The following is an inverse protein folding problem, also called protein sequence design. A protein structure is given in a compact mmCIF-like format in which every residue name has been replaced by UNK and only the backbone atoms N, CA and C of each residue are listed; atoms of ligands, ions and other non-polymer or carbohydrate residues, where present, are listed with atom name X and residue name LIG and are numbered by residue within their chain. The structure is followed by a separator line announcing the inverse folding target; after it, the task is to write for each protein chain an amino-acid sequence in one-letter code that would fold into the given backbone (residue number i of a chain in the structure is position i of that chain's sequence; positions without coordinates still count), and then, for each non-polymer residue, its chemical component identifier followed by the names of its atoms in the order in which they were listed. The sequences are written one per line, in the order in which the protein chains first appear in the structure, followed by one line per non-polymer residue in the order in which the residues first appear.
data_IF_985265010252
#
_entry.id   IF_985265010252
#
_cell.length_a   1.000
_cell.length_b   1.000
_cell.length_c   1.000
_cell.angle_alpha   90.00
_cell.angle_beta   90.00
_cell.angle_gamma   90.00
#
_symmetry.space_group_name_H-M   'P 1'
#
loop_
_entity.id
_entity.type
_entity.pdbx_description
1 polymer ?
#
# COMPACT_ATOMS: atom_id res chain seq x y z
N UNK A 1 -3.87 12.05 -12.81
CA UNK A 1 -3.12 11.13 -12.64
C UNK A 1 -1.94 11.48 -14.04
N UNK A 2 -0.58 11.03 -13.99
CA UNK A 2 0.26 11.36 -15.28
C UNK A 2 0.67 9.81 -16.00
N UNK A 3 0.47 9.77 -17.18
CA UNK A 3 0.62 8.85 -17.82
C UNK A 3 2.14 8.42 -18.04
N UNK A 4 3.13 9.50 -17.68
CA UNK A 4 4.42 9.35 -17.16
C UNK A 4 4.72 8.23 -16.04
N UNK A 5 3.87 8.72 -14.88
CA UNK A 5 3.79 7.28 -14.07
C UNK A 5 3.83 6.33 -13.97
N UNK A 6 3.34 5.70 -14.20
CA UNK A 6 2.99 4.44 -15.52
C UNK A 6 4.17 3.99 -15.86
N UNK A 7 4.77 4.48 -16.82
CA UNK A 7 6.49 4.05 -17.10
C UNK A 7 7.43 4.47 -16.45
N UNK A 8 7.65 5.28 -15.41
CA UNK A 8 8.79 5.77 -14.93
C UNK A 8 8.54 5.40 -13.00
N UNK A 9 7.28 5.29 -12.25
CA UNK A 9 7.08 5.38 -11.60
C UNK A 9 6.42 6.14 -11.03
N UNK A 10 6.03 5.92 -9.39
CA UNK A 10 5.71 7.55 -8.75
C UNK A 10 7.01 8.26 -8.45
N UNK A 11 7.35 9.87 -8.56
CA UNK A 11 8.27 10.78 -8.42
C UNK A 11 8.23 10.15 -6.57
N UNK A 12 7.47 10.14 -5.80
CA UNK A 12 8.65 9.72 -4.35
C UNK A 12 9.07 9.01 -4.13
N UNK A 13 8.78 7.70 -5.09
CA UNK A 13 9.12 6.23 -5.01
C UNK A 13 10.81 6.47 -5.59
N UNK A 14 10.65 7.57 -6.30
CA UNK A 14 12.46 7.38 -7.46
C UNK A 14 13.00 8.18 -7.01
N UNK A 15 12.87 9.17 -5.65
CA UNK A 15 12.98 9.98 -5.02
C UNK A 15 14.19 9.66 -4.06
N UNK A 16 13.08 8.23 -3.26
CA UNK A 16 14.20 7.24 -2.71
C UNK A 16 15.56 7.14 -2.69
N UNK A 17 16.48 6.99 -1.63
CA UNK A 17 17.87 6.47 -1.77
C UNK A 17 17.85 5.21 -2.06
N UNK A 18 19.01 4.50 -2.51
CA UNK A 18 18.87 2.99 -3.13
C UNK A 18 18.33 2.19 -2.38
N UNK A 19 18.85 1.93 -0.82
CA UNK A 19 18.25 1.04 0.02
C UNK A 19 16.91 1.22 0.60
N UNK A 20 16.31 2.47 0.79
CA UNK A 20 15.06 2.55 0.90
C UNK A 20 14.09 2.20 -0.10
N UNK A 21 14.52 2.56 -1.44
CA UNK A 21 13.97 2.15 -2.68
C UNK A 21 13.41 0.67 -3.12
N UNK A 22 14.34 0.10 -2.60
CA UNK A 22 15.07 -1.71 -2.58
C UNK A 22 13.59 -1.72 -1.65
N UNK A 23 13.76 -1.44 -0.14
CA UNK A 23 12.47 -1.65 1.12
C UNK A 23 11.50 -1.97 0.42
N UNK A 24 11.13 -0.46 0.02
CA UNK A 24 9.35 0.05 -0.55
C UNK A 24 8.86 -0.76 -1.86
N UNK A 25 10.00 -0.91 -2.77
CA UNK A 25 9.82 -1.88 -3.62
C UNK A 25 9.40 -3.64 -3.14
N UNK A 26 9.92 -3.77 -2.00
CA UNK A 26 9.77 -5.34 -1.36
C UNK A 26 8.37 -5.03 -0.82
N UNK A 27 7.89 -4.41 -0.15
CA UNK A 27 6.54 -4.12 0.23
C UNK A 27 5.22 -4.01 -0.56
N UNK A 28 5.59 -3.05 -1.78
CA UNK A 28 4.67 -3.51 -3.24
C UNK A 28 4.88 -4.63 -3.79
N UNK A 29 5.75 -5.97 -3.88
CA UNK A 29 5.73 -6.92 -4.23
C UNK A 29 4.75 -7.48 -3.22
N UNK A 30 5.05 -7.37 -2.25
CA UNK A 30 3.60 -7.82 -0.60
C UNK A 30 2.88 -7.29 -0.85
N UNK A 31 2.17 -6.28 -0.76
CA UNK A 31 0.96 -5.69 -0.61
C UNK A 31 -0.07 -5.92 -1.85
N UNK A 32 0.96 -6.36 -3.44
CA UNK A 32 0.27 -6.97 -4.44
C UNK A 32 -0.09 -8.89 -3.96
N UNK A 33 0.75 -9.04 -3.31
CA UNK A 33 0.18 -10.81 -3.38
C UNK A 33 -0.92 -10.93 -2.33
N UNK A 34 -0.47 -10.01 -1.49
CA UNK A 34 -1.62 -9.60 -0.25
C UNK A 34 -2.75 -9.74 -1.40
N UNK A 35 -2.99 -8.59 -1.85
CA UNK A 35 -4.26 -8.20 -2.79
C UNK A 35 -4.87 -9.57 -3.99
N UNK A 36 -3.77 -10.14 -3.99
CA UNK A 36 -4.40 -11.60 -4.97
C UNK A 36 -4.52 -12.61 -4.39
N UNK A 37 -4.21 -12.41 -3.04
CA UNK A 37 -4.64 -14.19 -2.21
C UNK A 37 -5.84 -13.74 -1.55
N UNK A 38 -5.47 -12.75 -0.50
CA UNK A 38 -6.32 -12.45 1.17
C UNK A 38 -7.79 -11.16 1.04
N UNK A 39 -7.00 -10.36 -0.42
CA UNK A 39 -7.74 -9.19 -0.28
C UNK A 39 -6.87 -8.29 1.04
N UNK A 40 -7.45 -7.07 1.37
CA UNK A 40 -6.77 -6.08 1.84
C UNK A 40 -8.14 -6.12 2.92
N UNK A 41 -9.28 -6.58 3.31
CA UNK A 41 -10.43 -6.25 3.57
C UNK A 41 -10.51 -7.51 3.99
N UNK A 42 -11.64 -7.89 5.03
CA UNK A 42 -12.66 -9.48 5.11
C UNK A 42 -13.65 -9.28 5.42
N UNK A 43 -14.89 -9.82 5.28
CA UNK A 43 -16.53 -10.02 5.55
C UNK A 43 -16.41 -10.41 7.00
N UNK A 44 -15.66 -12.06 6.77
CA UNK A 44 -15.70 -12.86 8.13
C UNK A 44 -14.43 -12.56 9.25
N UNK A 45 -14.67 -12.59 10.51
CA UNK A 45 -13.23 -12.35 11.31
C UNK A 45 -12.26 -13.84 11.28
N UNK A 46 -11.28 -13.32 11.83
CA UNK A 46 -10.03 -14.43 11.70
C UNK A 46 -8.95 -14.26 10.72
N UNK A 47 -8.11 -15.61 10.70
CA UNK A 47 -7.12 -15.24 9.78
C UNK A 47 -6.08 -13.99 10.06
N UNK A 48 -5.63 -13.78 8.87
CA UNK A 48 -4.64 -12.66 9.14
C UNK A 48 -5.34 -11.07 9.11
N UNK A 49 -6.51 -11.34 9.06
CA UNK A 49 -7.29 -10.43 9.47
C UNK A 49 -7.53 -8.98 11.00
N UNK A 50 -7.38 -8.04 11.59
CA UNK A 50 -7.09 -7.53 12.70
C UNK A 50 -9.06 -7.74 13.21
N UNK A 51 -9.16 -7.10 14.43
CA UNK A 51 -10.88 -7.44 14.86
C UNK A 51 -11.86 -6.17 13.87
N UNK A 52 -10.86 -5.02 13.06
CA UNK A 52 -11.89 -4.07 12.57
C UNK A 52 -11.64 -4.80 10.69
N UNK A 53 -11.09 -6.16 11.01
CA UNK A 53 -11.25 -6.90 9.59
C UNK A 53 -10.39 -6.17 8.48
N UNK A 54 -9.04 -5.67 8.91
CA UNK A 54 -7.93 -5.22 8.19
C UNK A 54 -7.52 -5.97 7.82
N UNK A 55 -6.51 -6.23 6.80
CA UNK A 55 -5.43 -7.31 6.74
C UNK A 55 -4.14 -6.95 7.73
N UNK A 56 -3.49 -6.88 8.69
CA UNK A 56 -2.48 -6.98 9.77
C UNK A 56 -1.38 -7.16 8.81
N UNK A 57 -0.84 -8.08 7.92
CA UNK A 57 0.20 -7.22 7.44
C UNK A 57 0.15 -5.70 6.54
N UNK A 58 -0.56 -6.13 5.37
CA UNK A 58 -0.69 -4.38 4.74
C UNK A 58 -0.64 -3.40 5.79
N UNK A 59 -1.65 -3.79 6.92
CA UNK A 59 -1.46 -2.45 7.85
C UNK A 59 -0.15 -1.98 8.16
N UNK A 60 0.66 -3.33 8.60
CA UNK A 60 1.73 -3.19 9.27
C UNK A 60 2.98 -2.50 7.87
N UNK A 61 2.99 -2.83 6.71
CA UNK A 61 3.42 -2.45 5.85
C UNK A 61 3.30 -0.61 5.43
N UNK A 62 2.07 -0.50 5.78
CA UNK A 62 1.33 1.25 5.78
C UNK A 62 1.83 2.13 6.49
N UNK A 63 2.37 1.43 7.83
CA UNK A 63 2.84 2.06 8.88
C UNK A 63 4.30 2.48 8.28
N UNK A 64 5.28 1.14 8.27
CA UNK A 64 6.24 0.92 7.74
C UNK A 64 6.62 1.97 6.36
N UNK A 65 5.53 2.02 5.64
CA UNK A 65 5.98 3.02 4.62
C UNK A 65 5.24 4.57 4.78
N UNK A 66 4.89 5.15 5.68
CA UNK A 66 4.41 5.88 6.57
C UNK A 66 6.23 6.72 7.08
N UNK A 67 6.20 5.65 7.99
CA UNK A 67 8.13 6.02 8.76
C UNK A 67 9.01 6.21 7.75
N UNK A 68 9.23 6.18 6.24
CA UNK A 68 10.10 6.20 5.60
C UNK A 68 10.02 7.26 4.51
N UNK A 69 8.40 7.54 4.23
CA UNK A 69 8.45 8.96 3.65
C UNK A 69 6.89 9.40 3.26
N UNK A 70 6.50 9.45 4.85
CA UNK A 70 5.11 9.80 5.25
C UNK A 70 4.15 9.89 4.39
N UNK A 71 2.98 10.44 4.11
CA UNK A 71 2.19 10.52 3.61
C UNK A 71 2.21 10.54 1.55
N UNK A 72 3.04 11.42 1.61
CA UNK A 72 3.28 11.37 -0.03
C UNK A 72 3.63 10.28 -0.74
N UNK A 73 4.55 9.08 0.14
CA UNK A 73 5.49 7.93 -0.33
C UNK A 73 3.78 7.17 -0.14
N UNK A 74 3.01 7.51 1.04
CA UNK A 74 1.69 6.14 0.57
C UNK A 74 1.11 6.60 0.08
N UNK A 75 0.65 7.71 -0.82
CA UNK A 75 0.13 7.88 -1.75
C UNK A 75 0.45 7.02 -2.89
N UNK A 76 1.90 7.18 -3.21
CA UNK A 76 2.67 6.70 -4.11
C UNK A 76 2.43 5.19 -4.29
N UNK A 77 2.85 4.56 -3.06
CA UNK A 77 2.58 3.27 -3.09
C UNK A 77 1.23 2.30 -3.48
N UNK A 78 0.29 3.36 -2.59
CA UNK A 78 -1.14 3.15 -3.27
C UNK A 78 -1.54 3.32 -4.49
N UNK A 79 -0.93 4.10 -5.55
CA UNK A 79 -1.35 4.20 -6.59
C UNK A 79 -0.46 3.52 -7.63
N UNK A 80 0.78 2.76 -6.99
CA UNK A 80 1.45 2.16 -7.76
C UNK A 80 0.59 0.48 -7.40
N UNK A 81 -0.07 0.39 -6.03
CA UNK A 81 -0.61 -1.40 -6.27
C UNK A 81 -2.30 -0.93 -6.83
N UNK A 82 -2.86 0.30 -6.92
CA UNK A 82 -3.76 0.68 -8.21
C UNK A 82 -3.39 0.11 -9.71
N UNK A 83 -2.18 0.35 -9.98
CA UNK A 83 -1.95 -0.26 -11.33
C UNK A 83 -1.40 -1.17 -11.18
N UNK A 84 -0.86 -1.95 -10.75
CA UNK A 84 -0.73 -3.31 -10.48
C UNK A 84 -1.94 -4.03 -10.26
N UNK A 85 -3.16 -4.33 -9.72
CA UNK A 85 -4.30 -4.56 -9.38
C UNK A 85 -4.92 -3.60 -9.95
N UNK A 86 -6.64 -3.34 -9.51
CA UNK A 86 -7.73 -2.60 -9.50
C UNK A 86 -8.26 -1.77 -8.89
N UNK A 87 -9.03 -0.75 -9.34
CA UNK A 87 -9.55 0.27 -8.13
C UNK A 87 -9.98 -0.39 -7.31
N UNK A 88 -10.90 -0.82 -7.31
CA UNK A 88 -12.01 -2.18 -5.85
C UNK A 88 -10.66 -2.22 -4.61
N UNK A 89 -9.07 -2.87 -5.41
CA UNK A 89 -8.49 -3.17 -4.40
C UNK A 89 -7.45 -2.55 -3.79
N UNK A 90 -7.23 -1.68 -4.57
CA UNK A 90 -7.21 0.18 -3.75
C UNK A 90 -7.62 0.65 -2.92
N UNK A 91 -9.29 0.51 -3.29
CA UNK A 91 -9.95 0.86 -1.78
C UNK A 91 -10.10 0.65 -0.85
N UNK A 92 -9.69 -1.02 -0.71
CA UNK A 92 -10.02 -1.93 0.10
C UNK A 92 -8.22 -1.55 0.81
N UNK A 93 -7.51 -1.13 0.30
CA UNK A 93 -5.85 -0.98 0.82
C UNK A 93 -6.07 0.06 1.66
N UNK A 94 -7.24 1.02 1.37
CA UNK A 94 -7.10 2.16 1.88
C UNK A 94 -8.17 2.37 2.88
N UNK A 95 -8.69 1.39 3.01
CA UNK A 95 -9.85 0.85 4.36
C UNK A 95 -8.66 0.34 5.29
N UNK A 96 -7.81 -0.75 4.67
CA UNK A 96 -6.66 -1.41 5.86
C UNK A 96 -5.85 -0.34 6.36
N UNK A 97 -5.41 0.71 5.76
CA UNK A 97 -4.47 1.57 6.31
C UNK A 97 -4.95 2.84 6.95
N UNK A 98 -6.57 2.71 7.47
CA UNK A 98 -7.15 3.37 8.02
C UNK A 98 -6.58 3.68 9.33
N UNK A 99 -6.12 5.12 10.13
CA UNK A 99 -4.80 5.15 11.35
C UNK A 99 -3.85 4.90 11.25
N UNK A 100 -3.08 4.67 10.12
CA UNK A 100 -1.75 5.25 9.63
C UNK A 100 -1.95 6.45 9.29
N UNK A 101 -0.81 7.30 10.41
CA UNK A 101 -0.17 8.36 10.12
C UNK A 101 -1.56 8.98 10.25
N UNK A 102 -1.27 9.84 8.90
CA UNK A 102 -2.53 11.09 8.83
C UNK A 102 -3.62 10.38 7.68
N UNK A 103 -3.47 9.10 7.04
CA UNK A 103 -3.80 8.35 5.96
C UNK A 103 -5.55 8.96 6.42
N UNK A 104 -6.27 9.64 4.96
CA UNK A 104 -7.51 9.61 4.67
C UNK A 104 -8.32 9.56 3.38
N UNK A 105 -7.84 8.52 2.56
CA UNK A 105 -8.60 8.37 1.49
C UNK A 105 -9.26 7.14 1.54
#
# INVERSE_FOLDING_TARGET
MSIFNKIFGEPEIRALDPQKKAEVKKMIDQLVQIGKTDDFISLAPGGPFDHQYHHRDAKAIGRRIYEIGGIDLMFAVRQTVKYKLKDVLAEHLDHAWKGVGNWQA
#
